data_IF_115594907777
#
_entry.id   IF_115594907777
#
_cell.length_a   1.000
_cell.length_b   1.000
_cell.length_c   1.000
_cell.angle_alpha   90.00
_cell.angle_beta   90.00
_cell.angle_gamma   90.00
#
_symmetry.space_group_name_H-M   'P 1'
#
loop_
_entity.id
_entity.type
_entity.pdbx_description
1 polymer ?
#
# COMPACT_ATOMS: atom_id res chain seq x y z
N UNK A 1 6.53 -8.60 15.26
CA UNK A 1 5.75 -7.70 14.28
C UNK A 1 4.24 -8.69 13.98
N UNK A 2 2.90 -8.28 14.22
CA UNK A 2 1.86 -8.72 13.98
C UNK A 2 1.55 -9.07 12.17
N UNK A 3 0.81 -9.95 11.40
CA UNK A 3 0.77 -10.53 9.90
C UNK A 3 0.50 -8.81 9.27
N UNK A 4 -0.60 -8.20 10.11
CA UNK A 4 -0.84 -6.98 9.68
C UNK A 4 0.09 -5.71 9.40
N UNK A 5 0.86 -5.60 10.32
CA UNK A 5 2.66 -4.61 9.90
C UNK A 5 3.07 -5.14 9.67
N UNK A 6 3.31 -6.39 8.48
CA UNK A 6 4.64 -7.20 7.98
C UNK A 6 3.86 -7.35 6.74
N UNK A 7 3.18 -6.21 5.88
CA UNK A 7 2.68 -6.35 4.68
C UNK A 7 3.94 -7.11 3.67
N UNK A 8 3.28 -8.35 2.50
CA UNK A 8 4.03 -8.39 1.49
C UNK A 8 5.20 -7.40 0.79
N UNK A 9 6.55 -7.28 0.41
CA UNK A 9 7.24 -6.57 -0.57
C UNK A 9 7.51 -7.58 -1.48
N UNK A 10 6.86 -6.52 -2.75
CA UNK A 10 7.45 -7.23 -4.56
C UNK A 10 9.15 -7.31 -4.50
N UNK A 11 9.40 -7.97 -5.16
CA UNK A 11 10.82 -7.84 -6.27
C UNK A 11 11.01 -6.64 -6.96
N UNK A 12 10.02 -5.94 -7.91
CA UNK A 12 10.18 -4.78 -8.27
C UNK A 12 9.91 -3.56 -7.60
N UNK A 13 9.61 -3.45 -6.06
CA UNK A 13 9.41 -2.70 -4.83
C UNK A 13 11.28 -2.84 -4.65
N UNK A 14 11.63 -3.86 -4.16
CA UNK A 14 12.90 -3.75 -3.13
C UNK A 14 13.97 -3.44 -4.77
N UNK A 15 14.11 -3.74 -5.62
CA UNK A 15 15.35 -3.40 -6.91
C UNK A 15 15.02 -1.70 -6.56
N UNK A 16 13.85 -0.79 -7.01
CA UNK A 16 13.26 0.18 -6.65
C UNK A 16 14.33 0.89 -5.37
N UNK A 17 13.31 -0.02 -4.62
CA UNK A 17 13.95 0.76 -3.53
C UNK A 17 15.84 0.82 -3.03
N UNK A 18 16.47 0.00 -3.87
CA UNK A 18 17.70 -0.04 -3.89
C UNK A 18 18.68 0.82 -4.80
N UNK A 19 17.92 1.06 -5.95
CA UNK A 19 18.45 1.80 -6.76
C UNK A 19 18.55 3.61 -6.16
N UNK A 20 17.59 4.03 -4.99
CA UNK A 20 17.95 5.17 -4.31
C UNK A 20 19.26 5.50 -3.78
N UNK A 21 19.74 6.86 -4.19
CA UNK A 21 20.79 7.26 -3.74
C UNK A 21 21.50 6.95 -2.36
N UNK A 22 22.87 6.64 -2.10
CA UNK A 22 23.28 6.36 -1.20
C UNK A 22 22.97 4.92 -0.57
N UNK A 23 22.51 4.13 -1.37
CA UNK A 23 22.22 2.25 -1.19
C UNK A 23 23.53 1.52 -1.86
N UNK A 24 24.24 2.20 -2.29
CA UNK A 24 25.03 1.10 -3.13
C UNK A 24 25.68 0.26 -2.22
N UNK A 25 25.88 -0.71 -2.36
CA UNK A 25 26.83 -1.64 -1.56
C UNK A 25 26.04 -2.32 -0.37
N UNK A 26 24.72 -2.10 0.14
CA UNK A 26 23.82 -2.64 0.99
C UNK A 26 22.90 -3.23 0.75
N UNK A 27 23.28 -4.16 2.01
CA UNK A 27 22.17 -5.87 2.07
C UNK A 27 20.99 -5.03 2.54
N UNK A 28 19.82 -5.70 1.61
CA UNK A 28 18.18 -5.74 1.40
C UNK A 28 18.32 -6.80 2.92
N UNK A 29 17.11 -6.00 3.91
CA UNK A 29 16.47 -6.72 4.89
C UNK A 29 15.10 -6.38 4.66
N UNK A 30 14.43 -7.62 4.47
CA UNK A 30 13.06 -7.36 4.92
C UNK A 30 12.56 -8.30 5.49
N UNK A 31 11.67 -7.88 6.71
CA UNK A 31 10.95 -8.59 7.91
C UNK A 31 9.29 -9.06 7.21
N UNK A 32 9.18 -10.00 6.59
CA UNK A 32 8.31 -10.03 6.08
C UNK A 32 8.05 -11.04 5.00
N UNK A 33 7.04 -11.46 4.26
CA UNK A 33 7.01 -11.94 3.01
C UNK A 33 7.86 -11.29 1.72
N UNK A 34 8.45 -12.61 0.90
CA UNK A 34 8.93 -11.36 -0.67
C UNK A 34 8.22 -11.80 -1.68
N UNK A 35 7.36 -11.55 -2.34
CA UNK A 35 6.53 -11.51 -3.09
C UNK A 35 7.29 -11.43 -4.66
N UNK A 36 7.25 -12.26 -5.68
CA UNK A 36 7.56 -12.85 -6.71
C UNK A 36 6.85 -11.67 -7.80
N UNK A 37 7.14 -10.97 -8.73
CA UNK A 37 6.77 -9.48 -9.79
C UNK A 37 6.84 -10.59 -11.13
N UNK A 38 6.22 -10.83 -11.93
CA UNK A 38 6.36 -11.47 -13.36
C UNK A 38 7.06 -10.54 -14.38
N UNK A 39 6.80 -9.58 -13.95
CA UNK A 39 6.97 -8.11 -14.97
C UNK A 39 8.04 -7.93 -14.59
N UNK A 40 9.14 -8.30 -13.82
CA UNK A 40 10.59 -7.74 -13.19
C UNK A 40 11.01 -9.38 -14.18
N UNK A 41 11.86 -9.09 -15.30
CA UNK A 41 12.68 -9.92 -16.10
C UNK A 41 14.61 -10.20 -15.49
N UNK A 42 14.53 -9.12 -15.03
CA UNK A 42 16.41 -9.15 -14.59
C UNK A 42 16.08 -8.67 -13.09
N UNK A 43 16.63 -9.53 -12.32
CA UNK A 43 16.80 -9.26 -10.84
C UNK A 43 18.37 -9.36 -10.81
N UNK A 44 18.89 -8.36 -10.37
CA UNK A 44 19.94 -7.53 -9.84
C UNK A 44 20.23 -8.56 -9.01
N UNK A 45 22.04 -8.79 -8.85
CA UNK A 45 22.51 -9.85 -7.82
C UNK A 45 22.27 -9.32 -6.20
N UNK A 46 21.21 -9.76 -5.27
CA UNK A 46 20.66 -9.20 -3.89
C UNK A 46 21.21 -10.04 -3.22
N UNK A 47 21.87 -9.61 -2.37
CA UNK A 47 23.09 -10.29 -0.80
C UNK A 47 21.33 -10.07 -0.33
N UNK A 48 21.33 -11.37 0.77
CA UNK A 48 20.60 -11.82 1.97
C UNK A 48 21.41 -11.72 3.25
N UNK A 49 20.78 -10.89 4.49
CA UNK A 49 21.56 -10.82 5.62
C UNK A 49 21.97 -11.68 6.49
N UNK A 50 22.42 -13.03 6.16
CA UNK A 50 23.24 -13.50 6.49
C UNK A 50 24.59 -13.46 7.03
N UNK A 51 24.95 -12.50 6.33
CA UNK A 51 26.75 -11.87 6.62
C UNK A 51 27.10 -11.15 7.93
N UNK A 52 25.60 -10.47 7.93
CA UNK A 52 26.14 -9.05 9.09
C UNK A 52 25.39 -9.08 10.45
N UNK A 53 26.36 -9.02 11.73
CA UNK A 53 25.67 -9.46 13.05
C UNK A 53 25.34 -8.56 13.44
N UNK A 54 25.93 -7.42 12.98
CA UNK A 54 26.35 -5.76 13.76
C UNK A 54 24.92 -5.08 13.16
N UNK A 55 24.53 -5.29 12.20
CA UNK A 55 23.68 -4.28 10.96
C UNK A 55 24.07 -3.34 10.74
N UNK A 56 25.40 -3.19 10.19
CA UNK A 56 26.36 -2.29 9.38
C UNK A 56 26.40 -2.84 8.15
N UNK A 57 26.30 -1.59 7.23
CA UNK A 57 25.64 -1.37 5.91
C UNK A 57 24.50 -2.37 5.12
N UNK A 58 23.49 -2.39 6.23
CA UNK A 58 21.76 -2.82 5.72
C UNK A 58 20.80 -1.74 5.45
N UNK A 59 20.32 -1.94 4.80
CA UNK A 59 19.03 -0.99 4.56
C UNK A 59 17.56 -1.85 5.03
N UNK A 60 16.89 -1.56 6.26
CA UNK A 60 15.61 -1.77 6.09
C UNK A 60 14.66 -1.61 5.25
N UNK A 61 13.43 -2.58 4.54
CA UNK A 61 12.74 -2.36 3.64
C UNK A 61 11.06 -3.07 4.36
N UNK A 62 10.38 -2.35 4.28
CA UNK A 62 8.95 -2.61 4.43
C UNK A 62 8.07 -2.66 3.37
N UNK A 63 6.82 -2.91 3.02
CA UNK A 63 5.75 -3.49 2.16
C UNK A 63 5.06 -2.15 2.43
N UNK A 64 4.53 -1.86 1.59
CA UNK A 64 3.27 -0.62 1.91
C UNK A 64 2.54 -0.87 2.61
N UNK A 65 2.00 -0.41 4.13
CA UNK A 65 1.08 -0.91 5.43
C UNK A 65 -0.41 -0.39 4.46
N UNK A 66 -0.54 0.60 4.44
CA UNK A 66 -1.98 1.53 3.47
C UNK A 66 -2.52 0.85 1.80
N UNK A 67 -1.52 -0.01 1.72
CA UNK A 67 -2.10 -1.07 0.22
C UNK A 67 -3.74 -2.13 0.37
N UNK A 68 -4.16 -2.03 1.72
CA UNK A 68 -5.09 -2.63 2.06
C UNK A 68 -6.72 -2.81 1.58
N UNK A 69 -7.17 -2.88 1.06
CA UNK A 69 -8.85 -2.57 0.93
C UNK A 69 -9.47 -2.17 2.31
N UNK A 70 -9.09 -2.52 3.11
CA UNK A 70 -9.74 -1.60 4.32
C UNK A 70 -9.20 -0.87 4.48
N UNK A 71 -8.41 -0.12 4.03
CA UNK A 71 -7.88 0.96 4.38
C UNK A 71 -8.84 2.03 3.38
N UNK A 72 -9.38 1.62 2.46
CA UNK A 72 -10.37 2.36 1.81
C UNK A 72 -11.76 2.72 2.41
N UNK A 73 -12.02 2.27 3.18
CA UNK A 73 -13.26 2.37 3.98
C UNK A 73 -12.98 3.19 5.30
N UNK A 74 -11.82 3.23 5.75
CA UNK A 74 -11.60 4.58 6.82
C UNK A 74 -11.60 5.47 6.44
N UNK A 75 -12.56 6.34 7.37
CA UNK A 75 -12.82 7.78 7.16
C UNK A 75 -11.64 8.33 7.19
N UNK A 76 -11.72 9.70 5.99
CA UNK A 76 -10.65 10.64 5.76
C UNK A 76 -11.57 11.99 5.40
N UNK A 77 -10.94 13.13 6.40
CA UNK A 77 -10.91 14.48 6.01
C UNK A 77 -11.15 14.66 4.61
N UNK A 78 -11.99 15.37 3.82
CA UNK A 78 -11.92 15.60 3.02
C UNK A 78 -12.07 14.53 1.34
N UNK A 79 -12.04 13.53 1.95
CA UNK A 79 -12.14 12.33 1.22
C UNK A 79 -13.34 11.60 1.09
N UNK A 80 -13.99 10.92 -0.34
CA UNK A 80 -14.98 10.45 -0.54
C UNK A 80 -14.17 8.25 0.50
N UNK A 81 -14.84 8.14 1.23
CA UNK A 81 -14.65 6.80 1.42
C UNK A 81 -15.56 5.34 1.27
N UNK A 82 -15.31 4.54 0.45
CA UNK A 82 -15.73 3.16 -0.05
C UNK A 82 -16.75 2.58 1.00
N UNK A 83 -17.57 2.82 0.86
CA UNK A 83 -18.62 2.28 1.71
C UNK A 83 -18.97 0.69 1.97
N UNK A 84 -18.92 0.45 2.94
CA UNK A 84 -18.75 -1.14 2.85
C UNK A 84 -20.17 -1.70 2.64
N UNK A 85 -19.50 -2.20 1.95
CA UNK A 85 -21.10 -3.39 1.09
C UNK A 85 -20.74 -4.52 0.34
N UNK A 86 -21.96 -5.92 1.00
CA UNK A 86 -21.62 -6.62 0.70
C UNK A 86 -21.68 -6.68 -0.99
N UNK A 87 -22.04 -6.43 -1.96
CA UNK A 87 -22.28 -6.98 -3.30
C UNK A 87 -22.03 -5.73 -3.94
N UNK A 88 -21.61 -5.84 -5.24
CA UNK A 88 -21.13 -4.78 -5.91
C UNK A 88 -22.39 -4.81 -7.14
N UNK A 89 -22.87 -3.79 -7.51
CA UNK A 89 -23.70 -3.35 -8.41
C UNK A 89 -24.64 -1.94 -8.74
N UNK A 90 -25.32 -1.61 -9.82
CA UNK A 90 -26.35 -0.26 -10.41
C UNK A 90 -27.51 -0.20 -8.86
N UNK A 91 -27.92 -1.42 -8.64
CA UNK A 91 -28.69 -1.17 -7.38
C UNK A 91 -28.35 -1.15 -5.81
N UNK A 92 -26.99 -1.24 -5.56
CA UNK A 92 -26.08 -1.31 -4.68
C UNK A 92 -25.55 0.30 -4.17
N UNK A 93 -25.78 1.14 -3.48
CA UNK A 93 -25.46 2.38 -2.81
C UNK A 93 -24.42 3.12 -4.29
N UNK A 94 -25.49 3.49 -5.34
CA UNK A 94 -25.37 4.05 -5.81
C UNK A 94 -25.83 5.24 -6.99
N UNK A 95 -27.53 5.35 -6.20
CA UNK A 95 -28.58 6.35 -6.33
C UNK A 95 -28.36 7.64 -5.79
N UNK A 96 -29.33 7.80 -4.90
CA UNK A 96 -29.10 9.32 -4.24
C UNK A 96 -27.82 9.68 -3.54
N UNK A 97 -27.32 10.61 -3.43
CA UNK A 97 -26.28 11.45 -2.30
C UNK A 97 -24.77 11.10 -3.05
N UNK A 98 -25.06 9.82 -4.13
CA UNK A 98 -23.76 9.74 -5.04
C UNK A 98 -23.51 10.19 -6.41
N UNK A 99 -24.95 10.86 -6.73
CA UNK A 99 -25.78 11.60 -8.04
C UNK A 99 -26.75 12.59 -8.15
N UNK A 100 -25.67 13.85 -8.81
CA UNK A 100 -26.33 15.09 -8.67
C UNK A 100 -28.14 14.82 -9.34
N UNK A 101 -28.10 13.94 -10.12
CA UNK A 101 -29.56 13.86 -10.96
C UNK A 101 -30.21 12.49 -10.06
N UNK A 102 -29.81 12.27 -8.64
CA UNK A 102 -31.02 11.79 -7.85
C UNK A 102 -30.92 12.61 -6.48
N UNK A 103 -31.71 13.48 -6.27
CA UNK A 103 -31.82 14.46 -4.98
C UNK A 103 -30.48 15.14 -5.30
N UNK A 104 -29.10 14.88 -4.45
CA UNK A 104 -28.21 15.88 -4.31
C UNK A 104 -26.88 14.73 -4.52
N UNK A 105 -25.64 15.16 -4.68
CA UNK A 105 -24.61 15.05 -4.51
C UNK A 105 -23.61 14.87 -3.36
N UNK A 106 -23.03 14.15 -2.10
CA UNK A 106 -22.54 14.48 -1.47
C UNK A 106 -20.84 15.26 -1.86
N UNK A 107 -20.78 16.03 -1.64
CA UNK A 107 -19.46 16.63 -1.74
C UNK A 107 -18.24 16.50 -0.68
N UNK A 108 -17.20 16.09 -0.95
CA UNK A 108 -16.82 15.50 0.45
C UNK A 108 -16.43 16.64 1.23
N UNK A 109 -16.49 17.84 1.03
CA UNK A 109 -16.20 19.37 1.40
C UNK A 109 -17.23 19.86 2.40
N UNK A 110 -18.63 19.38 1.76
CA UNK A 110 -19.91 20.09 2.75
C UNK A 110 -20.39 20.06 3.84
N UNK A 111 -19.31 18.29 4.30
CA UNK A 111 -19.86 17.54 5.63
C UNK A 111 -19.24 18.51 6.99
N UNK A 112 -18.98 19.81 6.83
CA UNK A 112 -17.73 20.38 8.05
C UNK A 112 -18.21 21.67 8.01
N UNK A 113 -19.48 22.13 7.19
CA UNK A 113 -20.25 23.44 7.61
C UNK A 113 -21.27 23.14 8.28
N UNK A 114 -21.69 22.90 9.61
CA UNK A 114 -22.62 22.97 10.65
C UNK A 114 -21.49 22.90 12.19
#
# INVERSE_FOLDING_TARGET
MSRNNRPPLSLSRMIWKMKLPGRENKTAVVVGAITDDVRVQEVRKLKLALDSPKGCGIVRLSGPPKGRGVYGHLARPRKLYKPYIRSIGRKFERGRDRRASRGYKNKPWILLSY
#
